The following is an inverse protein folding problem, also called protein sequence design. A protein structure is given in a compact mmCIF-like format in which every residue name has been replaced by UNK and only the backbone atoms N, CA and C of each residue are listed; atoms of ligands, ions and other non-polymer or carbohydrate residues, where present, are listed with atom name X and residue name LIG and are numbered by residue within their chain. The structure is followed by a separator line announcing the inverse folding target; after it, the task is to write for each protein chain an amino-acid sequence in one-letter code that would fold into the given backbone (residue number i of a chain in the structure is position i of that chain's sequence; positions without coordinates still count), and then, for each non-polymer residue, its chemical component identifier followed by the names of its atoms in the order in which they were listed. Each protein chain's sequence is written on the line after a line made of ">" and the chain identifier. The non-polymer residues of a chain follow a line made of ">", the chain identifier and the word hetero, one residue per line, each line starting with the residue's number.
data_IF_194454410029
#
_entry.id   IF_194454410029
#
_cell.length_a   1.000
_cell.length_b   1.000
_cell.length_c   1.000
_cell.angle_alpha   90.00
_cell.angle_beta   90.00
_cell.angle_gamma   90.00
#
_symmetry.space_group_name_H-M   'P 1'
#
loop_
_entity.id
_entity.type
_entity.pdbx_description
1 polymer ?
#
# COMPACT_ATOMS: atom_id res chain seq x y z
N UNK A 1 44.10 13.88 33.86
CA UNK A 1 42.70 12.95 33.60
C UNK A 1 41.49 13.66 33.15
N UNK A 2 41.40 14.72 31.94
CA UNK A 2 40.70 15.78 31.66
C UNK A 2 39.87 15.41 30.10
N UNK A 3 40.59 14.44 29.36
CA UNK A 3 40.30 13.82 27.87
C UNK A 3 39.03 13.00 27.73
N UNK A 4 39.32 11.83 28.44
CA UNK A 4 38.36 10.71 29.10
C UNK A 4 36.76 11.97 29.36
N UNK A 5 36.94 12.68 30.38
CA UNK A 5 35.83 13.51 30.67
C UNK A 5 35.05 14.35 29.42
N UNK A 6 36.01 14.78 28.73
CA UNK A 6 35.24 16.00 27.69
C UNK A 6 34.94 15.08 26.48
N UNK A 7 35.54 13.98 26.15
CA UNK A 7 35.33 12.70 25.28
C UNK A 7 34.20 12.43 25.63
N UNK A 8 33.46 12.18 26.64
CA UNK A 8 32.00 11.35 27.02
C UNK A 8 31.52 12.41 26.64
N UNK A 9 31.58 13.65 27.45
CA UNK A 9 30.23 14.79 27.33
C UNK A 9 30.15 15.36 25.63
N UNK A 10 31.09 15.18 24.77
CA UNK A 10 31.00 15.44 23.64
C UNK A 10 29.80 14.02 23.35
N UNK A 11 30.07 12.86 23.66
CA UNK A 11 30.02 11.74 23.02
C UNK A 11 27.66 11.54 23.24
N UNK A 12 27.91 11.82 24.89
CA UNK A 12 26.58 12.10 25.15
C UNK A 12 25.70 13.16 24.97
N UNK A 13 26.37 14.31 24.42
CA UNK A 13 25.57 15.88 23.40
C UNK A 13 25.23 15.31 22.04
N UNK A 14 26.21 14.52 21.19
CA UNK A 14 25.97 13.93 19.76
C UNK A 14 24.10 13.79 20.03
N UNK A 15 23.46 15.09 18.90
CA UNK A 15 22.43 14.73 18.95
C UNK A 15 22.83 13.28 17.53
N UNK A 16 21.50 12.22 17.71
CA UNK A 16 21.54 11.48 16.27
C UNK A 16 21.74 12.31 15.05
N UNK A 17 22.47 12.32 14.24
CA UNK A 17 22.07 12.66 12.36
C UNK A 17 20.74 12.75 12.76
N UNK A 18 20.47 13.55 12.12
CA UNK A 18 18.95 13.70 11.76
C UNK A 18 18.47 12.60 11.01
N UNK A 19 17.62 11.76 10.91
CA UNK A 19 17.22 11.02 9.96
C UNK A 19 16.33 11.89 8.65
N UNK A 20 17.38 12.59 7.89
CA UNK A 20 16.25 13.02 6.79
C UNK A 20 16.43 11.89 6.11
N UNK A 21 14.81 11.82 5.92
CA UNK A 21 14.53 10.36 4.43
C UNK A 21 15.72 11.08 3.19
N UNK A 22 16.25 10.40 2.65
CA UNK A 22 16.73 10.67 1.13
C UNK A 22 16.06 11.19 0.20
N UNK A 23 16.20 12.20 -0.52
CA UNK A 23 15.16 12.63 -1.46
C UNK A 23 14.73 11.59 -2.62
N UNK A 24 15.74 10.43 -2.53
CA UNK A 24 15.34 9.31 -3.42
C UNK A 24 13.84 8.38 -2.50
N UNK A 25 13.99 8.02 -1.16
CA UNK A 25 12.94 7.78 -0.37
C UNK A 25 11.85 8.49 -0.20
N UNK A 26 12.08 10.22 -0.54
CA UNK A 26 10.84 10.89 -0.64
C UNK A 26 10.03 10.61 -1.86
N UNK A 27 10.63 10.12 -2.63
CA UNK A 27 10.09 10.42 -4.38
C UNK A 27 9.85 9.22 -3.93
N UNK A 28 10.22 8.03 -3.59
CA UNK A 28 9.67 6.30 -3.99
C UNK A 28 8.06 6.68 -2.72
N UNK A 29 8.18 6.91 -1.94
CA UNK A 29 7.22 7.34 -0.80
C UNK A 29 5.84 7.67 -1.58
N UNK A 30 6.29 9.17 -2.39
CA UNK A 30 5.11 9.78 -3.01
C UNK A 30 4.46 8.91 -4.36
N UNK A 31 5.77 8.25 -5.12
CA UNK A 31 5.65 7.35 -6.26
C UNK A 31 4.12 6.34 -5.81
N UNK A 32 4.51 5.45 -4.34
CA UNK A 32 3.53 4.44 -4.29
C UNK A 32 2.31 5.38 -3.81
N UNK A 33 1.91 6.79 -2.78
CA UNK A 33 0.81 7.08 -2.17
C UNK A 33 -0.17 7.29 -3.41
N UNK A 34 0.81 7.99 -4.51
CA UNK A 34 -0.19 8.14 -6.21
C UNK A 34 -0.82 6.79 -6.62
N UNK A 35 0.06 5.62 -6.62
CA UNK A 35 -0.03 4.34 -7.19
C UNK A 35 -1.28 3.76 -6.51
N UNK A 36 -1.10 3.92 -4.85
CA UNK A 36 -2.75 3.55 -3.96
C UNK A 36 -3.89 4.21 -4.61
N UNK A 37 -3.81 5.39 -4.70
CA UNK A 37 -4.86 6.26 -4.62
C UNK A 37 -5.27 6.07 -5.94
N UNK A 38 -4.88 5.75 -7.19
CA UNK A 38 -5.38 5.12 -8.47
C UNK A 38 -5.64 3.80 -8.46
N UNK A 39 -5.25 3.23 -7.71
CA UNK A 39 -5.71 1.34 -7.71
C UNK A 39 -6.96 1.52 -7.01
N UNK A 40 -6.95 2.45 -5.43
CA UNK A 40 -8.62 2.48 -5.01
C UNK A 40 -9.40 3.25 -5.99
N UNK A 41 -9.33 3.97 -6.89
CA UNK A 41 -10.20 4.44 -7.91
C UNK A 41 -10.52 3.60 -9.12
N UNK A 42 -9.84 1.98 -9.04
CA UNK A 42 -10.28 1.55 -9.99
C UNK A 42 -9.31 1.65 -11.06
N UNK A 43 -8.70 1.95 -10.99
CA UNK A 43 -7.22 2.28 -12.17
C UNK A 43 -6.22 0.94 -12.23
N UNK A 44 -5.41 0.98 -13.43
CA UNK A 44 -4.09 0.28 -13.24
C UNK A 44 -3.03 1.10 -12.89
N UNK A 45 -2.06 1.06 -12.39
CA UNK A 45 -0.95 1.72 -11.94
C UNK A 45 0.38 1.12 -12.63
N UNK A 46 1.01 1.55 -13.78
CA UNK A 46 1.82 1.05 -14.77
C UNK A 46 2.42 1.91 -15.36
N UNK A 47 3.73 1.57 -15.37
CA UNK A 47 4.60 2.64 -16.09
C UNK A 47 6.06 1.61 -17.48
N UNK A 48 6.70 2.26 -17.46
CA UNK A 48 7.31 2.02 -18.85
C UNK A 48 8.73 2.78 -18.96
N UNK A 49 9.88 1.76 -18.21
CA UNK A 49 11.02 2.18 -18.58
C UNK A 49 11.78 1.70 -20.45
N UNK A 50 12.53 3.06 -20.50
CA UNK A 50 13.51 2.88 -21.97
C UNK A 50 14.01 0.99 -21.88
N UNK A 51 13.16 0.63 -23.44
CA UNK A 51 13.69 -0.71 -23.70
C UNK A 51 13.45 -1.28 -22.74
N UNK A 52 12.75 -1.38 -21.71
CA UNK A 52 12.00 -2.29 -20.59
C UNK A 52 10.35 -2.61 -21.01
N UNK A 53 9.99 -4.04 -21.09
CA UNK A 53 8.52 -4.05 -20.90
C UNK A 53 7.90 -2.90 -19.89
N UNK A 54 6.75 -3.08 -20.07
CA UNK A 54 5.33 -2.17 -18.91
C UNK A 54 5.60 -2.80 -18.06
N UNK A 55 5.72 -2.16 -16.50
CA UNK A 55 5.82 -2.95 -15.61
C UNK A 55 4.64 -2.25 -14.42
N UNK A 56 4.30 -2.61 -13.01
CA UNK A 56 3.28 -1.79 -12.13
C UNK A 56 1.79 -3.27 -11.87
N UNK A 57 1.37 -2.30 -11.09
CA UNK A 57 -0.04 -3.41 -10.87
C UNK A 57 -1.20 -2.61 -11.42
N UNK A 58 -1.79 -4.26 -11.42
CA UNK A 58 -3.42 -3.60 -12.71
C UNK A 58 -3.79 -4.00 -11.30
N UNK A 59 -5.27 -3.76 -12.02
CA UNK A 59 -6.24 -3.70 -11.05
C UNK A 59 -6.86 -4.88 -10.82
N UNK A 60 -6.78 -6.15 -11.97
CA UNK A 60 -7.03 -7.44 -11.83
C UNK A 60 -6.13 -8.54 -10.59
N UNK A 61 -4.41 -7.17 -10.79
CA UNK A 61 -3.63 -7.93 -9.55
C UNK A 61 -4.24 -7.87 -8.45
N UNK A 62 -4.45 -6.31 -8.41
CA UNK A 62 -5.06 -5.55 -6.83
C UNK A 62 -6.05 -6.48 -6.17
N UNK A 63 -7.33 -7.39 -6.80
CA UNK A 63 -8.40 -7.36 -6.81
C UNK A 63 -7.84 -8.56 -6.29
N UNK A 64 -7.33 -9.89 -6.95
CA UNK A 64 -6.37 -10.86 -6.67
C UNK A 64 -6.15 -10.53 -5.04
N UNK A 65 -4.98 -9.63 -4.96
CA UNK A 65 -4.76 -9.73 -3.43
C UNK A 65 -5.85 -9.36 -2.39
N UNK A 66 -6.72 -8.93 -2.85
CA UNK A 66 -8.00 -8.42 -1.60
C UNK A 66 -8.86 -9.39 -1.88
N UNK A 67 -9.10 -10.40 -2.67
CA UNK A 67 -9.62 -11.80 -2.46
C UNK A 67 -8.89 -12.66 -2.29
N UNK A 68 -8.10 -13.06 -1.98
CA UNK A 68 -6.63 -13.81 -0.80
C UNK A 68 -6.80 -12.84 0.55
N UNK A 69 -6.75 -12.18 0.64
CA UNK A 69 -6.78 -11.07 2.02
C UNK A 69 -8.46 -11.79 2.26
N UNK A 70 -9.74 -11.20 1.71
CA UNK A 70 -10.78 -11.73 2.27
C UNK A 70 -11.52 -13.00 2.55
N UNK A 71 -10.63 -14.13 1.56
CA UNK A 71 -10.38 -15.64 1.59
C UNK A 71 -10.02 -15.92 3.13
N UNK A 72 -8.77 -15.59 3.88
CA UNK A 72 -8.03 -15.91 4.47
C UNK A 72 -9.03 -15.62 5.92
N UNK A 73 -9.34 -14.27 5.62
CA UNK A 73 -10.70 -14.05 7.04
C UNK A 73 -11.70 -14.71 7.35
N UNK A 74 -12.24 -15.51 5.98
CA UNK A 74 -13.37 -16.50 6.03
C UNK A 74 -13.08 -17.45 6.85
N UNK A 75 -11.48 -18.09 5.75
CA UNK A 75 -11.45 -19.22 6.66
C UNK A 75 -11.19 -19.31 8.15
N UNK A 76 -10.52 -18.22 8.90
CA UNK A 76 -10.38 -17.90 10.29
C UNK A 76 -11.87 -17.69 10.83
N UNK A 77 -13.08 -18.16 9.99
CA UNK A 77 -14.42 -18.32 10.88
C UNK A 77 -15.00 -16.60 11.23
N UNK A 78 -15.11 -15.55 10.59
CA UNK A 78 -15.36 -14.87 10.45
C UNK A 78 -16.81 -14.81 9.68
N UNK A 79 -17.57 -15.45 10.07
CA UNK A 79 -19.33 -15.34 9.81
C UNK A 79 -19.39 -15.85 8.48
N UNK A 80 -19.71 -17.24 8.92
CA UNK A 80 -20.23 -18.31 7.65
C UNK A 80 -21.23 -17.70 6.44
N UNK A 81 -21.73 -16.19 6.99
CA UNK A 81 -23.04 -16.02 5.60
C UNK A 81 -22.50 -14.60 4.98
N UNK A 82 -21.53 -14.24 5.31
CA UNK A 82 -21.15 -12.64 5.08
C UNK A 82 -21.05 -13.01 3.36
N UNK A 83 -20.26 -13.73 2.93
CA UNK A 83 -20.22 -13.74 1.02
C UNK A 83 -21.48 -14.06 0.65
N UNK A 84 -22.58 -14.79 1.09
CA UNK A 84 -23.34 -15.06 0.65
C UNK A 84 -24.64 -13.62 0.60
N UNK A 85 -24.16 -13.28 2.09
CA UNK A 85 -24.65 -11.42 2.04
C UNK A 85 -24.56 -10.55 1.05
N UNK A 86 -23.33 -10.32 1.07
CA UNK A 86 -22.46 -9.83 -0.11
C UNK A 86 -23.09 -9.77 -1.47
N UNK A 87 -23.21 -11.00 -1.71
CA UNK A 87 -23.84 -11.55 -3.12
C UNK A 87 -25.34 -10.74 -3.30
N UNK A 88 -26.40 -11.57 -2.48
CA UNK A 88 -27.57 -11.26 -2.65
C UNK A 88 -27.73 -9.46 -2.49
N UNK A 89 -26.96 -8.60 -1.51
CA UNK A 89 -27.26 -7.42 -1.56
C UNK A 89 -26.56 -6.62 -3.26
N UNK A 90 -25.82 -7.15 -3.26
CA UNK A 90 -25.22 -6.68 -4.36
C UNK A 90 -26.19 -7.19 -5.88
N UNK A 91 -26.40 -8.22 -6.06
CA UNK A 91 -27.72 -8.93 -6.93
C UNK A 91 -29.00 -8.15 -7.09
N UNK A 92 -29.17 -8.03 -5.20
CA UNK A 92 -30.51 -6.87 -5.62
C UNK A 92 -30.36 -5.71 -5.50
N UNK A 93 -29.61 -5.57 -6.09
CA UNK A 93 -29.05 -3.84 -6.31
C UNK A 93 -29.57 -2.27 -4.95
N UNK A 94 -29.09 -3.48 -3.76
CA UNK A 94 -29.32 -2.23 -2.94
C UNK A 94 -27.52 -1.99 -2.83
N UNK A 95 -27.25 -0.94 -3.08
CA UNK A 95 -26.05 -0.77 -2.69
C UNK A 95 -25.41 -0.33 -1.73
N UNK A 96 -26.33 0.17 -0.61
CA UNK A 96 -25.91 0.03 0.78
C UNK A 96 -25.29 -0.63 1.62
N UNK A 97 -26.32 -1.79 1.42
CA UNK A 97 -25.90 -3.15 2.00
C UNK A 97 -24.91 -4.15 1.46
N UNK A 98 -24.40 -3.43 0.16
CA UNK A 98 -23.37 -4.13 -0.30
C UNK A 98 -22.26 -4.02 0.07
N UNK A 99 -22.19 -2.43 0.72
CA UNK A 99 -20.83 -1.47 1.26
C UNK A 99 -20.75 -2.50 2.46
N UNK A 100 -21.63 -2.55 2.89
CA UNK A 100 -21.61 -2.45 4.77
C UNK A 100 -21.06 -4.63 4.81
N UNK A 101 -21.83 -5.47 3.90
CA UNK A 101 -21.70 -7.22 3.83
C UNK A 101 -19.64 -6.71 2.94
N UNK A 102 -19.21 -6.37 2.72
CA UNK A 102 -18.01 -6.20 2.13
C UNK A 102 -16.95 -5.76 3.23
N UNK A 103 -17.58 -4.62 4.16
CA UNK A 103 -16.83 -3.94 5.27
C UNK A 103 -17.23 -5.60 6.05
N UNK A 104 -17.86 -5.65 6.27
CA UNK A 104 -17.74 -6.90 7.36
C UNK A 104 -17.25 -8.23 6.97
N UNK A 105 -17.39 -8.29 5.80
CA UNK A 105 -16.47 -9.36 5.13
C UNK A 105 -15.17 -9.43 5.84
N UNK A 106 -14.18 -8.14 5.35
CA UNK A 106 -12.67 -7.98 5.83
C UNK A 106 -12.48 -8.58 7.16
N UNK A 107 -13.54 -8.06 8.19
CA UNK A 107 -13.63 -8.24 9.38
C UNK A 107 -12.59 -7.68 10.09
N UNK A 108 -11.76 -6.05 9.70
CA UNK A 108 -11.21 -5.35 10.31
C UNK A 108 -11.45 -3.75 10.84
N UNK A 109 -11.15 -3.67 11.52
CA UNK A 109 -11.65 -2.16 11.94
C UNK A 109 -11.65 -1.14 10.68
N UNK A 110 -10.63 -0.55 10.25
CA UNK A 110 -10.39 -0.24 8.98
C UNK A 110 -10.44 -0.61 7.76
N UNK A 111 -11.76 -1.15 6.90
CA UNK A 111 -11.65 -1.45 5.29
C UNK A 111 -10.63 -0.47 4.40
N UNK A 112 -10.93 0.79 4.58
CA UNK A 112 -10.21 1.37 3.62
C UNK A 112 -8.65 1.71 3.75
N UNK A 113 -7.97 1.67 4.94
CA UNK A 113 -6.54 1.35 5.49
C UNK A 113 -6.27 -0.12 5.27
N UNK A 114 -6.58 -1.37 5.58
CA UNK A 114 -6.40 -2.67 4.86
C UNK A 114 -6.36 -2.48 3.62
N UNK A 115 -6.97 -1.97 2.75
CA UNK A 115 -7.06 -1.88 1.18
C UNK A 115 -5.91 -1.12 0.72
N UNK A 116 -5.47 -0.01 1.25
CA UNK A 116 -4.57 1.08 1.23
C UNK A 116 -3.10 -0.03 1.48
N UNK A 117 -3.12 -0.47 2.60
CA UNK A 117 -1.73 -1.49 2.92
C UNK A 117 -1.31 -2.86 1.73
N UNK A 118 -2.88 -3.00 1.50
CA UNK A 118 -2.38 -3.97 -0.01
C UNK A 118 -1.76 -3.42 -1.11
N UNK A 119 -2.40 -2.25 -1.34
CA UNK A 119 -1.86 -1.56 -2.58
C UNK A 119 -0.53 -1.63 -2.48
N UNK A 120 -0.11 -0.87 -1.12
CA UNK A 120 1.07 -0.64 -0.99
C UNK A 120 1.89 -1.73 -0.90
N UNK A 121 1.79 -2.64 -0.43
CA UNK A 121 2.34 -3.80 -0.52
C UNK A 121 2.89 -4.49 -1.70
N UNK A 122 1.89 -4.28 -2.55
CA UNK A 122 1.79 -4.99 -3.98
C UNK A 122 2.97 -3.68 -4.82
N UNK A 123 3.01 -2.58 -4.10
CA UNK A 123 3.76 -1.71 -4.85
C UNK A 123 4.88 -1.51 -4.67
N UNK A 124 5.34 -1.45 -2.98
CA UNK A 124 6.74 -1.76 -2.56
C UNK A 124 7.77 -2.11 -3.29
N UNK A 125 7.90 -3.35 -4.52
CA UNK A 125 8.67 -3.92 -5.09
C UNK A 125 9.19 -2.57 -6.85
N UNK A 126 8.33 -2.26 -6.31
CA UNK A 126 8.40 -1.24 -8.19
C UNK A 126 9.03 0.28 -7.58
N UNK A 127 9.02 0.64 -6.47
CA UNK A 127 9.12 2.01 -6.30
C UNK A 127 10.19 2.58 -7.12
N UNK A 128 11.46 1.94 -6.52
CA UNK A 128 12.71 2.65 -7.28
C UNK A 128 12.72 2.46 -8.64
N UNK A 129 11.72 1.86 -9.72
CA UNK A 129 11.95 1.58 -10.98
C UNK A 129 10.91 2.63 -10.97
N UNK A 130 9.59 2.80 -10.62
CA UNK A 130 8.74 3.72 -10.87
C UNK A 130 9.32 5.51 -11.12
N UNK A 131 9.75 5.12 -9.49
CA UNK A 131 10.59 6.81 -9.66
C UNK A 131 11.68 7.59 -10.97
N UNK A 132 12.64 6.11 -10.90
CA UNK A 132 13.42 6.11 -12.10
C UNK A 132 12.35 6.29 -13.94
N UNK A 133 11.26 5.93 -14.16
CA UNK A 133 10.76 5.72 -15.24
C UNK A 133 10.19 7.05 -14.93
N UNK A 134 9.75 7.57 -13.83
CA UNK A 134 9.09 9.04 -14.18
C UNK A 134 10.34 10.62 -14.44
N UNK A 135 11.41 9.75 -13.95
CA UNK A 135 12.65 10.86 -14.35
C UNK A 135 13.05 10.53 -15.41
N UNK A 136 12.92 9.97 -15.90
CA UNK A 136 13.13 8.79 -17.70
C UNK A 136 11.93 9.92 -18.65
N UNK A 137 11.01 9.88 -18.21
CA UNK A 137 10.02 10.54 -18.84
C UNK A 137 9.84 12.07 -18.95
N UNK A 138 10.20 12.71 -17.74
CA UNK A 138 11.10 14.06 -17.48
C UNK A 138 11.81 14.90 -18.24
N UNK A 139 12.65 13.94 -18.96
CA UNK A 139 13.56 14.22 -19.86
C UNK A 139 13.56 14.15 -21.55
#
# INVERSE_FOLDING_TARGET
>A
MRALQAAQWQYDNQLPPPVSESAEEEAERCWIEEGIDQLMRGADYVFKRRMRPQQGVTQERFAVAVEEFAMDRLCQGTGNTLLGRLILSAHAKHGGDSQEAAHNLLAVPDPDEALRQIAHDLLMPFAEQGVLAQAEEAE
#
